data_IF_607468679990
#
_entry.id   IF_607468679990
#
_cell.length_a   1.000
_cell.length_b   1.000
_cell.length_c   1.000
_cell.angle_alpha   90.00
_cell.angle_beta   90.00
_cell.angle_gamma   90.00
#
_symmetry.space_group_name_H-M   'P 1'
#
loop_
_entity.id
_entity.type
_entity.pdbx_description
1 polymer ?
#
# COMPACT_ATOMS: atom_id res chain seq x y z
N UNK A 1 -8.17 -5.81 2.25
CA UNK A 1 -7.36 -6.01 0.82
C UNK A 1 -8.16 -5.47 -0.07
N UNK A 2 -7.93 -4.50 -0.93
CA UNK A 2 -8.71 -4.14 -2.21
C UNK A 2 -9.03 -5.11 -3.17
N UNK A 3 -10.12 -5.49 -4.07
CA UNK A 3 -10.18 -6.17 -5.03
C UNK A 3 -9.54 -5.49 -6.25
N UNK A 4 -8.54 -6.32 -6.91
CA UNK A 4 -8.13 -5.34 -8.05
C UNK A 4 -8.72 -5.79 -9.54
N UNK A 5 -8.62 -4.76 -10.29
CA UNK A 5 -9.50 -5.06 -11.71
C UNK A 5 -8.72 -4.72 -12.74
N UNK A 6 -9.00 -4.81 -14.02
CA UNK A 6 -8.16 -4.66 -15.22
C UNK A 6 -8.78 -3.16 -15.74
N UNK A 7 -8.39 -2.67 -16.73
CA UNK A 7 -9.10 -1.78 -17.98
C UNK A 7 -10.29 -2.27 -18.10
N UNK A 8 -10.77 -3.25 -18.74
CA UNK A 8 -12.07 -4.07 -18.70
C UNK A 8 -13.18 -3.80 -17.77
N UNK A 9 -12.68 -4.09 -16.49
CA UNK A 9 -13.64 -3.70 -15.04
C UNK A 9 -13.58 -5.54 -14.84
N UNK A 10 -13.10 -6.36 -15.30
CA UNK A 10 -12.49 -7.36 -14.67
C UNK A 10 -11.77 -7.36 -13.13
N UNK A 11 -12.39 -8.32 -12.65
CA UNK A 11 -11.60 -8.36 -11.32
C UNK A 11 -10.49 -9.44 -11.61
N UNK A 12 -9.31 -8.87 -11.19
CA UNK A 12 -8.28 -10.20 -11.43
C UNK A 12 -7.65 -11.10 -10.10
N UNK A 13 -6.77 -11.93 -10.81
CA UNK A 13 -6.44 -13.07 -9.24
C UNK A 13 -5.64 -11.77 -8.38
N UNK A 14 -5.24 -12.31 -7.09
CA UNK A 14 -4.08 -11.44 -5.85
C UNK A 14 -2.97 -11.63 -6.46
N UNK A 15 -2.52 -10.06 -6.18
CA UNK A 15 -1.20 -10.40 -6.34
C UNK A 15 -0.35 -11.65 -5.99
N UNK A 16 0.77 -12.44 -6.81
CA UNK A 16 1.76 -13.27 -5.95
C UNK A 16 2.06 -13.06 -5.03
N UNK A 17 1.72 -13.81 -3.74
CA UNK A 17 2.46 -13.90 -2.59
C UNK A 17 3.88 -15.12 -2.60
N UNK A 18 4.44 -14.98 -1.92
CA UNK A 18 5.88 -16.11 -1.90
C UNK A 18 5.35 -17.45 -1.33
N UNK A 19 5.32 -18.38 -2.37
CA UNK A 19 4.87 -19.39 -1.56
C UNK A 19 6.50 -20.41 -1.42
N UNK A 20 6.31 -21.39 -1.39
CA UNK A 20 7.15 -22.76 -0.69
C UNK A 20 7.53 -23.10 -2.07
N UNK A 21 6.97 -23.31 -3.35
CA UNK A 21 7.59 -23.56 -4.64
C UNK A 21 8.40 -22.61 -4.96
N UNK A 22 8.02 -21.11 -4.84
CA UNK A 22 8.95 -20.31 -5.10
C UNK A 22 10.22 -20.08 -4.58
N UNK A 23 10.11 -20.20 -3.17
CA UNK A 23 11.10 -20.21 -2.32
C UNK A 23 12.03 -21.41 -2.83
N UNK A 24 11.36 -22.87 -3.13
CA UNK A 24 12.46 -24.07 -4.18
C UNK A 24 12.57 -23.58 -4.88
N UNK A 25 12.42 -23.10 -5.77
CA UNK A 25 12.75 -22.55 -7.35
C UNK A 25 13.92 -21.12 -7.43
N UNK A 26 13.70 -20.55 -6.39
CA UNK A 26 14.72 -19.50 -5.56
C UNK A 26 15.86 -20.66 -5.06
N UNK A 27 15.72 -21.07 -4.30
CA UNK A 27 16.97 -21.76 -3.73
C UNK A 27 17.71 -23.03 -4.98
N UNK A 28 17.09 -23.76 -5.81
CA UNK A 28 17.51 -24.59 -6.82
C UNK A 28 18.19 -23.53 -7.67
N UNK A 29 17.87 -22.20 -8.14
CA UNK A 29 18.70 -21.39 -8.75
C UNK A 29 19.96 -20.61 -8.48
N UNK A 30 19.88 -20.81 -7.09
CA UNK A 30 20.95 -20.44 -6.29
C UNK A 30 22.35 -21.27 -6.27
N UNK A 31 21.79 -22.76 -6.19
CA UNK A 31 22.56 -24.31 -6.60
C UNK A 31 22.95 -23.87 -7.99
N UNK A 32 22.30 -23.70 -8.90
CA UNK A 32 22.70 -23.77 -10.23
C UNK A 32 23.71 -22.66 -10.50
N UNK A 33 23.37 -21.78 -9.56
CA UNK A 33 24.66 -20.53 -10.24
C UNK A 33 26.23 -20.63 -10.29
N UNK A 34 26.26 -21.74 -9.43
CA UNK A 34 27.45 -22.28 -8.93
C UNK A 34 28.35 -21.45 -8.21
N UNK A 35 27.67 -19.95 -6.99
CA UNK A 35 27.93 -19.06 -6.09
C UNK A 35 27.70 -19.95 -5.20
N UNK A 36 27.25 -21.05 -4.81
CA UNK A 36 27.48 -21.78 -3.72
C UNK A 36 28.15 -22.69 -3.14
N UNK A 37 28.64 -22.62 -2.49
CA UNK A 37 30.05 -23.06 -1.71
C UNK A 37 30.01 -24.17 -1.00
N UNK A 38 29.21 -24.69 0.23
CA UNK A 38 28.99 -25.72 0.53
C UNK A 38 27.81 -26.64 -0.22
N UNK A 39 26.92 -26.80 -1.14
CA UNK A 39 25.33 -27.00 -1.27
C UNK A 39 26.21 -28.05 -2.87
N UNK A 40 26.46 -28.77 -3.26
CA UNK A 40 26.63 -30.01 -4.16
C UNK A 40 25.26 -30.31 -4.59
N UNK A 41 25.75 -30.29 -6.00
CA UNK A 41 24.37 -30.02 -6.73
C UNK A 41 23.24 -31.74 -6.66
N UNK A 42 23.97 -32.71 -6.28
CA UNK A 42 23.20 -33.70 -5.79
C UNK A 42 22.05 -33.56 -4.68
N UNK A 43 22.39 -32.80 -3.60
CA UNK A 43 21.99 -32.10 -2.53
C UNK A 43 20.73 -31.03 -2.67
N UNK A 44 20.77 -30.63 -3.92
CA UNK A 44 20.07 -29.37 -4.27
C UNK A 44 18.63 -29.40 -4.01
N UNK A 45 17.99 -31.04 -4.11
CA UNK A 45 16.71 -30.84 -4.19
C UNK A 45 16.22 -30.80 -2.69
N UNK A 46 16.80 -31.51 -1.43
CA UNK A 46 16.71 -31.61 -0.31
C UNK A 46 17.24 -30.05 0.42
N UNK A 47 18.22 -29.45 -0.48
CA UNK A 47 18.12 -28.11 0.29
C UNK A 47 17.76 -27.06 0.04
N UNK A 48 17.01 -27.00 -1.41
CA UNK A 48 15.51 -26.19 -1.84
C UNK A 48 14.18 -26.51 -0.85
N UNK A 49 14.02 -28.06 -0.59
CA UNK A 49 12.79 -28.39 0.64
C UNK A 49 13.12 -27.75 1.69
N UNK A 50 14.36 -27.63 2.54
CA UNK A 50 15.10 -27.02 3.98
C UNK A 50 14.45 -25.73 3.64
N UNK A 51 15.26 -25.00 2.78
CA UNK A 51 15.47 -23.39 2.43
C UNK A 51 13.73 -23.13 2.26
N UNK A 52 13.03 -23.63 1.93
CA UNK A 52 11.32 -23.61 2.04
C UNK A 52 10.77 -23.41 2.89
N UNK A 53 11.25 -24.38 3.88
CA UNK A 53 10.16 -24.39 4.89
C UNK A 53 10.81 -23.77 6.01
N UNK A 54 12.28 -23.11 6.18
CA UNK A 54 13.02 -22.49 7.25
C UNK A 54 12.82 -20.75 6.80
N UNK A 55 12.42 -20.60 5.09
CA UNK A 55 12.85 -19.08 4.68
C UNK A 55 11.57 -18.60 4.93
N UNK A 56 11.73 -17.27 5.90
CA UNK A 56 10.42 -16.13 5.44
C UNK A 56 11.57 -14.85 4.71
N UNK A 57 10.56 -13.69 4.72
CA UNK A 57 11.10 -12.40 4.26
C UNK A 57 11.58 -11.69 5.09
N UNK A 58 12.68 -11.43 5.37
CA UNK A 58 13.43 -11.13 6.19
C UNK A 58 14.28 -11.59 7.04
N UNK A 59 14.34 -12.88 7.23
CA UNK A 59 15.23 -13.74 8.13
C UNK A 59 16.57 -13.06 7.97
N UNK A 60 17.11 -13.24 8.85
CA UNK A 60 18.53 -12.86 9.15
C UNK A 60 19.71 -14.29 8.36
N UNK A 61 20.41 -14.03 7.60
CA UNK A 61 21.57 -15.13 6.96
C UNK A 61 22.14 -16.10 7.93
N UNK A 62 21.92 -15.76 9.22
CA UNK A 62 22.58 -16.42 10.65
C UNK A 62 21.53 -17.19 10.87
N UNK A 63 20.76 -16.71 11.20
CA UNK A 63 18.97 -17.39 11.74
C UNK A 63 18.80 -18.18 10.51
N UNK A 64 18.85 -18.10 9.14
CA UNK A 64 18.10 -19.51 8.56
C UNK A 64 19.42 -20.56 8.00
N UNK A 65 20.84 -19.83 8.51
CA UNK A 65 22.03 -21.30 8.76
C UNK A 65 21.66 -22.08 9.58
N UNK A 66 21.65 -21.30 11.28
CA UNK A 66 21.04 -22.17 12.22
C UNK A 66 19.35 -23.05 12.36
N UNK A 67 19.04 -22.61 11.34
CA UNK A 67 17.54 -23.63 11.48
C UNK A 67 18.11 -24.55 10.56
N UNK A 68 19.04 -24.27 9.30
CA UNK A 68 19.10 -25.07 8.63
C UNK A 68 19.92 -26.48 9.31
N UNK A 69 20.84 -26.25 10.67
CA UNK A 69 21.99 -26.77 10.92
C UNK A 69 20.94 -27.47 11.89
N UNK A 70 19.95 -27.21 12.61
CA UNK A 70 19.41 -27.40 14.01
C UNK A 70 18.15 -28.96 12.87
N UNK A 71 17.21 -28.55 11.88
CA UNK A 71 16.53 -29.35 11.56
C UNK A 71 16.85 -29.97 10.35
N UNK A 72 17.42 -28.87 8.99
CA UNK A 72 18.59 -30.06 7.63
C UNK A 72 19.36 -30.51 8.02
N UNK A 73 20.06 -30.79 9.41
CA UNK A 73 21.09 -31.48 9.41
C UNK A 73 22.69 -30.75 8.55
N UNK A 74 22.00 -29.65 7.67
CA UNK A 74 23.47 -29.63 7.07
C UNK A 74 24.51 -28.67 7.89
N UNK A 75 25.69 -28.99 7.00
CA UNK A 75 27.18 -28.45 7.90
C UNK A 75 27.25 -27.10 8.03
N UNK A 76 27.49 -26.42 9.11
CA UNK A 76 27.16 -25.04 8.43
C UNK A 76 28.34 -24.34 9.41
N UNK A 77 29.07 -23.93 8.44
CA UNK A 77 30.31 -23.02 8.89
C UNK A 77 30.02 -21.39 8.39
N UNK A 78 30.99 -20.45 8.46
CA UNK A 78 30.84 -18.88 8.52
C UNK A 78 30.68 -18.77 6.54
N UNK A 79 30.68 -20.06 5.61
CA UNK A 79 30.57 -19.87 4.10
C UNK A 79 29.68 -20.07 4.02
N UNK A 80 28.95 -21.02 4.58
CA UNK A 80 27.42 -21.74 4.84
C UNK A 80 26.87 -20.04 4.77
N UNK A 81 26.55 -19.52 5.29
CA UNK A 81 26.12 -18.38 5.97
C UNK A 81 25.80 -17.32 4.99
N UNK A 82 27.35 -16.87 4.11
CA UNK A 82 27.46 -16.24 3.33
C UNK A 82 26.35 -16.79 2.11
N UNK A 83 26.46 -18.29 1.98
CA UNK A 83 25.64 -18.60 0.73
C UNK A 83 24.66 -18.42 0.87
N UNK A 84 23.78 -18.32 2.48
CA UNK A 84 22.09 -17.86 2.50
C UNK A 84 21.76 -16.82 2.27
N UNK A 85 23.23 -15.48 2.59
CA UNK A 85 22.61 -13.81 1.79
C UNK A 85 22.59 -14.10 0.18
N UNK A 86 23.07 -15.24 -0.68
CA UNK A 86 22.88 -15.35 -1.84
C UNK A 86 21.26 -15.71 -2.01
N UNK A 87 20.56 -16.76 -1.38
CA UNK A 87 19.74 -17.56 -1.68
C UNK A 87 18.51 -16.65 -1.49
N UNK A 88 18.67 -16.22 -0.65
CA UNK A 88 17.71 -14.46 -0.47
C UNK A 88 17.38 -13.92 -1.51
N UNK A 89 18.71 -13.67 -2.50
CA UNK A 89 18.77 -12.73 -3.77
C UNK A 89 18.16 -13.22 -4.79
N UNK A 90 17.76 -14.49 -4.89
CA UNK A 90 17.43 -15.67 -6.13
C UNK A 90 16.37 -15.56 -5.56
N UNK A 91 15.61 -16.00 -4.07
CA UNK A 91 14.06 -15.84 -4.13
C UNK A 91 13.58 -15.24 -4.39
N UNK A 92 13.87 -13.55 -4.13
CA UNK A 92 13.13 -12.28 -4.37
C UNK A 92 13.30 -12.36 -5.60
N UNK A 93 14.64 -12.57 -6.15
CA UNK A 93 14.31 -12.64 -7.78
C UNK A 93 13.16 -13.23 -8.32
N UNK A 94 13.13 -14.40 -8.02
CA UNK A 94 11.75 -15.33 -8.26
C UNK A 94 10.42 -15.03 -7.79
N UNK A 95 10.22 -14.36 -6.62
CA UNK A 95 8.79 -13.77 -6.80
C UNK A 95 8.54 -12.67 -7.54
N UNK A 96 9.76 -11.49 -7.25
CA UNK A 96 9.54 -9.99 -8.02
C UNK A 96 8.94 -10.52 -9.55
N UNK A 97 9.90 -11.51 -10.39
CA UNK A 97 9.62 -12.14 -11.58
C UNK A 97 8.01 -12.28 -12.14
N UNK A 98 7.75 -13.23 -11.22
CA UNK A 98 6.34 -13.87 -10.70
C UNK A 98 5.29 -12.73 -10.60
N UNK A 99 5.72 -11.53 -10.03
CA UNK A 99 4.86 -10.36 -9.55
C UNK A 99 5.05 -9.81 -11.27
N UNK A 100 6.21 -9.58 -11.57
CA UNK A 100 6.17 -8.72 -13.20
C UNK A 100 5.19 -9.35 -14.49
N UNK A 101 4.98 -10.87 -14.22
CA UNK A 101 4.44 -11.83 -15.70
C UNK A 101 2.64 -11.34 -14.82
N UNK A 102 2.68 -11.24 -13.41
CA UNK A 102 1.40 -11.32 -13.42
C UNK A 102 0.64 -9.63 -13.69
N UNK A 103 1.46 -8.82 -13.13
CA UNK A 103 1.00 -6.90 -13.93
C UNK A 103 0.75 -7.13 -15.31
N UNK A 104 1.89 -7.96 -16.15
CA UNK A 104 1.70 -8.35 -18.05
C UNK A 104 0.59 -8.93 -18.63
N UNK A 105 0.27 -9.54 -17.33
CA UNK A 105 -1.12 -10.63 -17.95
C UNK A 105 -1.89 -10.01 -17.20
N UNK A 106 -2.11 -9.42 -16.31
CA UNK A 106 -3.72 -8.99 -15.86
C UNK A 106 -3.90 -6.88 -15.78
N UNK A 107 -2.75 -6.49 -16.23
CA UNK A 107 -2.36 -4.98 -16.47
C UNK A 107 -3.39 -4.56 -14.99
N UNK A 108 -3.27 -4.82 -13.74
CA UNK A 108 -3.86 -3.85 -12.85
C UNK A 108 -4.45 -2.57 -12.70
N UNK A 109 -5.30 -1.82 -12.68
CA UNK A 109 -5.72 -0.52 -12.82
C UNK A 109 -5.32 0.10 -11.27
N UNK A 110 -4.98 1.25 -11.14
CA UNK A 110 -4.90 1.73 -9.97
C UNK A 110 -6.21 1.74 -9.38
N UNK A 111 -6.68 1.64 -8.27
CA UNK A 111 -7.73 2.00 -7.51
C UNK A 111 -8.09 3.25 -7.13
N UNK A 112 -7.66 4.06 -6.89
CA UNK A 112 -7.45 4.90 -6.77
C UNK A 112 -6.92 6.01 -7.81
N UNK A 113 -7.47 7.51 -7.68
CA UNK A 113 -6.75 8.09 -8.26
C UNK A 113 -5.25 9.11 -7.55
N UNK A 114 -4.27 10.04 -9.01
CA UNK A 114 -3.23 10.55 -8.15
C UNK A 114 -4.12 12.14 -7.67
N UNK A 115 -3.18 11.92 -6.63
CA UNK A 115 -4.21 13.11 -5.57
C UNK A 115 -5.06 12.95 -4.67
N UNK A 116 -5.16 11.39 -4.40
CA UNK A 116 -6.19 11.22 -3.70
C UNK A 116 -5.37 10.68 -1.86
N UNK A 117 -5.97 11.00 -1.13
CA UNK A 117 -5.14 10.82 0.10
C UNK A 117 -5.51 9.62 0.94
N UNK A 118 -4.80 8.93 1.13
CA UNK A 118 -4.51 7.58 1.85
C UNK A 118 -4.20 7.71 3.20
N UNK A 119 -4.83 6.81 4.18
CA UNK A 119 -4.32 6.59 5.18
C UNK A 119 -3.04 4.88 5.40
N UNK A 120 -2.06 5.79 5.62
CA UNK A 120 -1.02 5.26 6.10
C UNK A 120 -0.71 4.86 7.17
N UNK A 121 -0.54 3.68 7.53
CA UNK A 121 0.26 3.10 8.49
C UNK A 121 1.88 3.35 9.06
N UNK A 122 2.12 3.57 10.33
CA UNK A 122 3.38 3.91 10.88
C UNK A 122 3.90 3.78 12.20
N UNK A 123 4.91 3.63 12.37
CA UNK A 123 5.31 3.26 13.96
C UNK A 123 4.57 4.11 14.74
N UNK A 124 4.65 5.27 14.50
CA UNK A 124 3.62 5.86 15.53
C UNK A 124 2.21 6.44 15.45
N UNK A 125 1.64 5.38 14.80
CA UNK A 125 0.21 5.46 14.08
C UNK A 125 -0.43 5.83 13.26
N UNK A 126 -1.62 5.56 12.97
CA UNK A 126 -2.20 6.31 11.78
C UNK A 126 -2.12 7.74 10.92
N UNK A 127 -0.70 7.49 9.97
CA UNK A 127 -1.02 9.05 9.40
C UNK A 127 -1.50 8.79 8.47
N UNK A 128 -1.40 10.16 7.35
CA UNK A 128 -1.67 10.05 6.38
C UNK A 128 -0.79 10.68 5.21
N UNK A 129 -0.62 10.34 3.84
CA UNK A 129 -0.18 10.96 2.44
C UNK A 129 -0.93 11.02 1.37
N UNK A 130 -0.81 11.38 0.41
CA UNK A 130 -1.40 11.97 -1.09
C UNK A 130 -0.62 11.00 -1.86
N UNK A 131 -1.45 10.64 -2.44
CA UNK A 131 -0.65 9.58 -4.19
C UNK A 131 0.11 10.81 -5.04
N UNK A 132 1.31 10.43 -5.12
CA UNK A 132 2.06 11.20 -5.62
C UNK A 132 2.19 11.21 -7.29
N UNK A 133 2.32 9.47 -7.55
CA UNK A 133 2.65 9.03 -8.64
C UNK A 133 2.62 7.27 -8.46
N UNK A 134 2.43 6.77 -9.93
CA UNK A 134 2.62 5.24 -9.29
C UNK A 134 4.44 4.78 -9.78
N UNK A 135 4.57 3.96 -9.15
CA UNK A 135 6.21 3.56 -8.96
C UNK A 135 6.12 2.96 -10.30
N UNK A 136 7.23 2.96 -10.58
CA UNK A 136 7.63 2.87 -12.38
C UNK A 136 8.44 0.92 -11.96
N UNK A 137 9.02 1.27 -11.23
CA UNK A 137 10.31 0.09 -11.04
C UNK A 137 9.72 -1.31 -10.19
N UNK A 138 8.30 -1.53 -9.63
CA UNK A 138 7.44 -2.57 -9.73
C UNK A 138 6.15 -2.45 -8.99
N UNK A 139 5.12 -3.18 -9.96
CA UNK A 139 3.77 -2.74 -10.48
C UNK A 139 3.24 -2.76 -9.46
N UNK A 140 2.13 -1.72 -9.64
CA UNK A 140 0.84 -1.79 -8.87
C UNK A 140 1.61 -1.48 -7.78
N UNK A 141 2.04 -0.17 -7.75
CA UNK A 141 2.30 0.44 -6.27
C UNK A 141 1.97 1.92 -6.40
N UNK A 142 1.61 2.65 -5.53
CA UNK A 142 1.73 4.31 -5.47
C UNK A 142 2.75 4.43 -4.98
N UNK A 143 3.47 5.60 -5.43
CA UNK A 143 4.22 6.97 -4.36
C UNK A 143 3.66 7.31 -3.80
N UNK A 144 3.61 7.24 -2.55
CA UNK A 144 3.09 8.61 -1.59
C UNK A 144 3.83 8.95 -0.50
N UNK A 145 3.41 10.99 -1.29
CA UNK A 145 4.23 11.81 0.03
C UNK A 145 3.24 11.99 1.01
N UNK A 146 4.09 11.53 2.40
CA UNK A 146 3.68 11.95 3.49
C UNK A 146 3.20 12.83 3.88
N UNK A 147 1.72 13.42 4.95
CA UNK A 147 1.81 15.12 5.27
C UNK A 147 2.95 15.16 6.45
N UNK A 148 2.67 16.05 6.40
CA UNK A 148 3.86 17.03 7.70
C UNK A 148 5.47 16.97 6.86
N UNK A 149 5.63 16.56 5.90
CA UNK A 149 6.70 16.51 4.71
C UNK A 149 6.85 17.86 4.23
N UNK A 150 8.36 18.51 4.20
CA UNK A 150 8.66 19.26 3.58
C UNK A 150 8.57 19.76 2.08
N UNK A 151 7.88 20.54 1.30
CA UNK A 151 8.04 21.24 0.01
C UNK A 151 8.88 19.89 -0.97
N UNK A 152 10.34 20.47 -0.66
CA UNK A 152 11.25 19.61 -1.14
C UNK A 152 11.82 18.42 -0.96
N UNK A 153 11.11 17.74 -0.14
CA UNK A 153 10.91 16.39 -0.03
C UNK A 153 10.57 15.51 -0.70
N UNK A 154 11.50 15.21 -1.07
CA UNK A 154 11.18 13.91 -2.56
C UNK A 154 11.36 12.52 -2.03
N UNK A 155 10.91 11.44 -0.84
CA UNK A 155 10.59 10.99 0.21
C UNK A 155 9.50 10.58 -0.12
N UNK A 156 9.25 9.06 -1.13
CA UNK A 156 7.63 8.52 -1.25
C UNK A 156 7.71 6.86 -0.25
N UNK A 157 5.99 6.97 0.38
CA UNK A 157 5.91 5.72 1.01
C UNK A 157 5.88 4.81 -0.45
N UNK A 158 5.89 3.56 -0.67
CA UNK A 158 5.42 2.61 -1.47
C UNK A 158 4.25 1.76 -0.70
N UNK A 159 3.32 1.99 -1.45
CA UNK A 159 1.89 1.03 -1.13
C UNK A 159 1.28 0.17 -1.78
N UNK A 160 0.93 -0.87 -1.69
CA UNK A 160 0.23 -1.68 -2.54
C UNK A 160 -0.82 -1.45 -3.23
N UNK A 161 -1.40 -1.20 -4.29
CA UNK A 161 -2.74 -1.10 -4.56
C UNK A 161 -3.66 -1.65 -3.79
N UNK A 162 -3.63 -2.77 -3.95
CA UNK A 162 -4.62 -4.07 -2.67
C UNK A 162 -4.41 -3.64 -1.35
N UNK A 163 -3.48 -2.92 -0.68
CA UNK A 163 -2.99 -2.50 0.79
C UNK A 163 -4.01 -0.86 0.81
N UNK A 164 -4.37 -0.25 -0.15
CA UNK A 164 -4.61 1.50 -0.29
C UNK A 164 -5.16 1.64 0.74
N UNK A 165 -5.86 2.51 1.55
CA UNK A 165 -7.06 2.57 2.32
C UNK A 165 -7.31 3.88 2.23
N UNK A 166 -8.41 4.78 1.99
CA UNK A 166 -8.93 5.86 1.65
C UNK A 166 -8.53 6.49 3.33
N UNK A 167 -8.10 8.01 3.24
CA UNK A 167 -8.23 8.60 4.68
C UNK A 167 -9.82 8.96 4.90
N UNK A 168 -10.04 8.28 6.23
CA UNK A 168 -11.20 8.64 7.06
C UNK A 168 -11.31 9.82 7.28
N UNK A 169 -12.68 10.71 7.07
CA UNK A 169 -12.54 12.09 6.97
C UNK A 169 -12.93 12.28 8.45
N UNK A 170 -12.47 13.78 8.80
CA UNK A 170 -12.70 14.30 10.23
C UNK A 170 -13.08 15.92 10.24
N UNK A 171 -13.81 16.27 11.60
CA UNK A 171 -14.18 17.66 11.21
C UNK A 171 -12.43 18.23 11.22
N UNK A 172 -13.15 19.64 9.83
CA UNK A 172 -12.43 20.19 9.09
C UNK A 172 -11.49 19.91 7.70
N UNK A 173 -12.04 18.67 7.77
CA UNK A 173 -11.55 18.31 5.83
C UNK A 173 -12.62 19.08 5.19
N UNK A 174 -11.76 19.56 4.31
CA UNK A 174 -12.85 20.00 2.73
C UNK A 174 -13.03 18.75 2.15
N UNK A 175 -14.23 18.51 1.42
CA UNK A 175 -14.54 18.07 1.12
C UNK A 175 -15.37 17.73 -0.86
N UNK A 176 -14.90 17.52 -1.42
CA UNK A 176 -16.12 17.66 -2.91
C UNK A 176 -16.61 16.53 -3.48
N UNK A 177 -17.77 16.41 -4.39
CA UNK A 177 -18.14 15.72 -4.96
C UNK A 177 -17.57 14.42 -5.93
N UNK A 178 -17.43 13.22 -5.45
CA UNK A 178 -17.06 12.95 -6.20
C UNK A 178 -17.76 12.61 -7.86
N UNK A 179 -18.93 12.98 -8.43
CA UNK A 179 -19.92 12.33 -9.07
C UNK A 179 -19.63 13.88 -10.03
N UNK A 180 -19.40 14.43 -10.79
CA UNK A 180 -19.44 15.56 -11.60
C UNK A 180 -21.05 16.30 -11.75
N UNK A 181 -21.88 15.16 -11.91
CA UNK A 181 -23.06 15.62 -11.95
C UNK A 181 -23.78 15.89 -10.34
N UNK A 182 -22.91 15.60 -9.42
CA UNK A 182 -23.76 15.63 -8.11
C UNK A 182 -22.98 17.38 -7.42
N UNK A 183 -24.01 18.21 -7.47
CA UNK A 183 -23.64 19.49 -6.63
C UNK A 183 -23.94 19.95 -5.42
N UNK A 184 -23.20 20.48 -4.28
CA UNK A 184 -23.39 21.13 -3.18
C UNK A 184 -24.32 22.71 -3.69
N UNK A 185 -25.62 22.23 -3.15
CA UNK A 185 -26.24 23.56 -3.42
C UNK A 185 -27.45 24.27 -2.15
N UNK A 186 -27.46 25.60 -2.61
CA UNK A 186 -28.68 26.15 -1.95
C UNK A 186 -30.11 26.39 -3.16
N UNK A 187 -31.08 26.99 -2.51
CA UNK A 187 -32.05 27.41 -3.75
C UNK A 187 -31.78 28.59 -4.24
N UNK A 188 -30.88 29.17 -3.75
CA UNK A 188 -29.90 30.29 -4.50
C UNK A 188 -28.45 30.08 -5.24
N UNK A 189 -27.48 29.47 -4.21
CA UNK A 189 -26.22 29.29 -4.88
C UNK A 189 -25.93 27.66 -5.02
N UNK A 190 -24.21 27.64 -5.08
CA UNK A 190 -23.97 26.39 -6.01
C UNK A 190 -22.60 26.39 -5.02
N UNK A 191 -22.42 25.21 -4.50
CA UNK A 191 -20.77 25.50 -4.04
C UNK A 191 -20.37 23.77 -4.30
N UNK A 192 -18.74 24.04 -4.54
CA UNK A 192 -18.15 23.13 -5.62
C UNK A 192 -17.84 21.83 -4.45
N UNK A 193 -17.04 22.69 -3.28
CA UNK A 193 -16.70 22.33 -1.98
C UNK A 193 -17.58 22.17 -0.92
N UNK A 194 -17.35 21.88 0.87
CA UNK A 194 -18.01 22.32 1.81
C UNK A 194 -16.79 21.44 2.74
N UNK A 195 -16.70 22.74 3.94
CA UNK A 195 -15.89 22.37 5.55
C UNK A 195 -17.07 20.68 6.15
N UNK A 196 -16.16 19.97 6.28
CA UNK A 196 -16.99 18.98 6.93
C UNK A 196 -16.80 19.28 8.83
N UNK A 197 -18.29 19.59 9.15
CA UNK A 197 -18.58 20.29 10.50
C UNK A 197 -18.99 18.93 11.43
N UNK A 198 -19.37 17.76 11.08
CA UNK A 198 -19.75 16.24 11.90
C UNK A 198 -19.43 15.53 11.17
N UNK A 199 -18.94 14.31 11.61
CA UNK A 199 -18.45 13.33 11.35
C UNK A 199 -20.03 11.95 11.40
N UNK A 200 -20.63 12.30 12.77
CA UNK A 200 -21.65 11.31 13.25
C UNK A 200 -22.35 12.12 14.08
N UNK A 201 -23.56 12.56 13.18
CA UNK A 201 -23.92 12.85 12.27
C UNK A 201 -23.06 13.31 10.73
N UNK A 202 -23.18 13.05 9.53
CA UNK A 202 -22.29 13.29 8.24
C UNK A 202 -23.11 15.00 8.46
N UNK A 203 -22.75 16.21 8.51
CA UNK A 203 -22.59 16.84 8.28
C UNK A 203 -21.99 18.23 7.64
N UNK A 204 -22.05 18.89 6.54
CA UNK A 204 -20.91 19.41 6.12
C UNK A 204 -21.81 21.05 5.62
N UNK A 205 -20.84 22.30 5.60
CA UNK A 205 -21.17 23.55 5.77
C UNK A 205 -20.22 24.00 4.79
N UNK A 206 -21.21 25.33 4.21
CA UNK A 206 -20.14 25.98 3.39
C UNK A 206 -18.70 26.67 4.26
N UNK A 207 -17.79 27.12 3.16
CA UNK A 207 -16.73 28.09 4.08
C UNK A 207 -17.74 28.94 4.95
N UNK A 208 -18.52 29.61 3.94
CA UNK A 208 -18.80 30.97 4.46
C UNK A 208 -20.05 30.83 5.27
N UNK A 209 -20.29 29.65 6.32
CA UNK A 209 -21.17 28.95 7.33
C UNK A 209 -22.55 29.57 7.06
N UNK A 210 -22.82 30.00 5.45
CA UNK A 210 -24.42 30.33 5.37
C UNK A 210 -24.70 29.03 5.21
N UNK A 211 -24.46 28.38 4.93
CA UNK A 211 -25.17 26.68 4.30
C UNK A 211 -25.09 25.49 5.03
N UNK A 212 -25.81 24.70 5.65
CA UNK A 212 -25.83 23.50 6.09
C UNK A 212 -26.41 22.14 5.54
N UNK A 213 -25.89 21.20 4.79
CA UNK A 213 -26.21 20.08 4.52
C UNK A 213 -25.86 18.97 5.37
N UNK A 214 -27.05 18.04 5.81
CA UNK A 214 -27.13 16.87 6.50
C UNK A 214 -28.17 15.61 6.33
N UNK A 215 -28.81 16.04 5.25
CA UNK A 215 -30.09 15.00 5.24
C UNK A 215 -29.74 14.29 3.80
N UNK A 216 -29.19 15.69 3.23
CA UNK A 216 -29.11 15.16 1.46
C UNK A 216 -27.58 14.89 1.14
N UNK A 217 -26.58 14.50 2.02
CA UNK A 217 -25.42 14.23 1.72
C UNK A 217 -25.24 12.88 2.42
N UNK A 218 -24.13 12.03 2.04
CA UNK A 218 -23.77 10.99 2.06
C UNK A 218 -22.10 10.77 2.24
N UNK A 219 -21.26 10.57 3.58
CA UNK A 219 -20.08 10.25 3.49
C UNK A 219 -19.84 10.42 1.99
N UNK A 220 -19.78 8.65 1.62
CA UNK A 220 -19.18 8.00 0.96
C UNK A 220 -19.25 8.77 -1.02
N UNK A 221 -20.05 9.83 -1.16
CA UNK A 221 -20.35 10.59 -2.37
C UNK A 221 -19.30 11.85 -2.47
N UNK A 222 -18.06 12.00 -1.31
CA UNK A 222 -17.52 12.96 -1.17
C UNK A 222 -15.89 12.50 -1.12
N UNK A 223 -15.18 13.17 -1.57
CA UNK A 223 -13.78 12.95 -1.38
C UNK A 223 -12.74 14.04 -0.96
N UNK A 224 -11.98 14.53 -0.28
CA UNK A 224 -11.35 15.41 0.60
C UNK A 224 -10.29 15.80 -0.32
N UNK A 225 -10.50 17.17 -0.25
CA UNK A 225 -9.79 17.92 -1.05
C UNK A 225 -8.70 19.24 -0.27
N UNK A 226 -9.06 19.47 0.55
CA UNK A 226 -7.96 20.37 1.63
C UNK A 226 -8.27 20.02 3.25
N UNK A 227 -8.10 21.13 4.08
CA UNK A 227 -8.45 21.42 4.91
C UNK A 227 -8.63 22.72 5.63
N UNK A 228 -9.48 23.11 6.48
CA UNK A 228 -9.77 24.50 7.13
C UNK A 228 -9.66 24.19 8.86
N UNK A 229 -8.67 25.40 9.25
CA UNK A 229 -8.53 25.15 10.90
C UNK A 229 -8.75 26.69 11.28
N UNK A 230 -8.37 27.06 13.10
CA UNK A 230 -9.03 27.99 13.15
C UNK A 230 -10.29 28.89 13.36
N UNK A 231 -10.34 30.21 13.06
CA UNK A 231 -11.19 31.35 13.07
C UNK A 231 -12.25 30.66 12.30
N UNK A 232 -12.08 30.10 10.99
CA UNK A 232 -13.12 29.56 9.83
C UNK A 232 -13.77 28.05 10.23
N UNK A 233 -12.80 27.21 10.50
CA UNK A 233 -13.82 25.99 11.42
C UNK A 233 -14.35 26.32 12.45
N UNK A 234 -14.33 27.09 13.46
CA UNK A 234 -14.86 27.51 14.59
C UNK A 234 -16.05 27.92 13.97
N UNK A 235 -16.34 28.98 12.39
CA UNK A 235 -17.25 29.86 12.33
C UNK A 235 -18.36 28.74 11.77
N UNK A 236 -17.86 27.45 10.99
CA UNK A 236 -18.33 26.33 10.39
C UNK A 236 -19.20 25.83 11.73
N UNK A 237 -18.22 25.22 12.37
CA UNK A 237 -18.98 24.48 13.67
C UNK A 237 -20.24 25.03 14.09
N UNK A 238 -20.07 26.19 14.89
CA UNK A 238 -20.99 27.13 15.79
C UNK A 238 -22.58 27.19 14.90
N UNK A 239 -22.37 26.73 13.46
CA UNK A 239 -23.84 26.25 12.68
C UNK A 239 -24.64 25.00 12.96
N UNK A 240 -23.81 24.52 13.96
CA UNK A 240 -24.73 22.88 14.59
C UNK A 240 -25.27 23.47 15.72
N UNK A 241 -24.86 24.62 16.36
CA UNK A 241 -25.64 24.75 17.30
C UNK A 241 -26.93 26.21 17.11
N UNK A 242 -27.37 25.83 15.78
CA UNK A 242 -28.47 26.76 15.18
C UNK A 242 -29.53 25.85 14.97
#
# INVERSE_FOLDING_TARGET
MNPLFNANGEQIPPRPELTDEMKKAGALKAVQSGHLSHIDEDEAEQFSIDIAKHYYRGVDAYELAKDMENHGCWDVDAMFVDDMEQVDGYIQAVHRDAIKDWAKTHQPTPPFEIGTELCVHSHDGPNHGVIDSIYEYDPAKYCVKMAGTADDDTSRRLIKFEEAKLRKVVVGDVVEPIKTDYQLASGCSRYDNAVVASVEPFVLVSHGADMRWQSTVKREQFKIVGKVEGETLEACMKRLEV
#
